data_IF_521197440271
#
_entry.id   IF_521197440271
#
_cell.length_a   1.000
_cell.length_b   1.000
_cell.length_c   1.000
_cell.angle_alpha   90.00
_cell.angle_beta   90.00
_cell.angle_gamma   90.00
#
_symmetry.space_group_name_H-M   'P 1'
#
loop_
_entity.id
_entity.type
_entity.pdbx_description
1 polymer ?
#
# COMPACT_ATOMS: atom_id res chain seq x y z
N UNK A 1 22.11 87.08 25.70
CA UNK A 1 21.66 87.82 24.24
C UNK A 1 20.77 87.15 24.03
N UNK A 2 19.30 87.37 23.83
CA UNK A 2 19.21 88.81 22.41
C UNK A 2 19.35 88.08 21.13
N UNK A 3 18.01 87.30 20.66
CA UNK A 3 16.99 87.93 19.88
C UNK A 3 16.98 86.67 18.76
N UNK A 4 15.73 86.80 18.19
CA UNK A 4 14.70 87.58 17.57
C UNK A 4 13.52 87.09 16.47
N UNK A 5 12.57 87.22 17.28
CA UNK A 5 10.56 86.91 16.81
C UNK A 5 10.87 87.07 14.98
N UNK A 6 9.99 86.04 14.64
CA UNK A 6 9.05 86.87 13.50
C UNK A 6 8.10 85.42 13.88
N UNK A 7 7.11 86.35 13.93
CA UNK A 7 5.57 86.25 14.02
C UNK A 7 5.14 86.47 12.32
N UNK A 8 4.24 85.29 11.76
CA UNK A 8 3.31 85.49 10.97
C UNK A 8 1.85 85.53 11.29
N UNK A 9 1.00 86.61 12.16
CA UNK A 9 -0.28 86.10 11.74
C UNK A 9 -1.16 86.07 10.82
N UNK A 10 -2.39 86.16 10.86
CA UNK A 10 -3.29 86.11 9.80
C UNK A 10 -3.40 84.61 9.00
N UNK A 11 -4.48 84.11 8.78
CA UNK A 11 -5.87 84.40 9.18
C UNK A 11 -6.83 83.16 8.68
N UNK A 12 -7.41 82.17 9.73
CA UNK A 12 -8.49 81.25 9.13
C UNK A 12 -9.19 81.12 10.51
N UNK A 13 -9.69 81.97 10.92
CA UNK A 13 -10.19 81.92 12.74
C UNK A 13 -11.75 81.10 12.41
N UNK A 14 -12.20 80.95 11.68
CA UNK A 14 -13.97 80.32 11.48
C UNK A 14 -14.33 79.23 10.88
N UNK A 15 -13.52 79.08 9.57
CA UNK A 15 -13.90 77.51 8.61
C UNK A 15 -13.86 76.59 9.11
N UNK A 16 -12.42 76.48 9.54
CA UNK A 16 -12.48 74.75 9.93
C UNK A 16 -13.34 73.91 11.19
N UNK A 17 -13.77 74.86 12.30
CA UNK A 17 -14.39 74.10 13.39
C UNK A 17 -15.87 74.06 12.69
N UNK A 18 -16.37 74.85 11.95
CA UNK A 18 -17.81 74.88 11.18
C UNK A 18 -17.60 73.32 10.37
N UNK A 19 -16.57 73.51 9.23
CA UNK A 19 -16.43 71.70 8.81
C UNK A 19 -16.59 70.74 9.58
N UNK A 20 -15.22 70.85 10.62
CA UNK A 20 -15.81 69.64 11.53
C UNK A 20 -17.04 69.62 11.97
N UNK A 21 -17.86 70.25 12.65
CA UNK A 21 -19.37 70.19 13.38
C UNK A 21 -20.60 69.65 12.12
N UNK A 22 -19.98 69.94 10.69
CA UNK A 22 -21.41 69.45 10.05
C UNK A 22 -20.60 67.99 9.50
N UNK A 23 -19.26 67.92 9.75
CA UNK A 23 -18.95 66.45 9.33
C UNK A 23 -19.68 65.59 10.51
N UNK A 24 -19.84 65.72 12.00
CA UNK A 24 -19.81 65.16 12.88
C UNK A 24 -21.38 65.09 13.02
N UNK A 25 -22.11 66.09 12.53
CA UNK A 25 -23.38 65.95 12.55
C UNK A 25 -23.62 65.17 11.65
N UNK A 26 -23.19 64.80 9.96
CA UNK A 26 -23.56 64.16 9.27
C UNK A 26 -23.53 62.47 9.21
N UNK A 27 -22.09 62.70 10.20
CA UNK A 27 -21.97 61.15 10.80
C UNK A 27 -22.82 60.82 11.71
N UNK A 28 -23.18 61.49 12.60
CA UNK A 28 -24.34 61.45 13.37
C UNK A 28 -25.61 60.94 12.89
N UNK A 29 -26.17 61.68 11.84
CA UNK A 29 -27.27 61.36 11.02
C UNK A 29 -27.56 60.12 10.21
N UNK A 30 -26.35 59.68 9.47
CA UNK A 30 -25.76 58.49 9.35
C UNK A 30 -26.26 57.21 10.04
N UNK A 31 -25.46 57.35 11.20
CA UNK A 31 -25.58 56.41 12.28
C UNK A 31 -26.79 56.80 13.20
N UNK A 32 -27.67 57.46 12.86
CA UNK A 32 -28.83 57.24 13.90
C UNK A 32 -30.09 57.43 13.21
N UNK A 33 -29.96 57.58 11.94
CA UNK A 33 -31.18 57.75 10.31
C UNK A 33 -30.81 56.59 10.09
N UNK A 34 -30.11 57.00 9.09
CA UNK A 34 -29.75 55.87 8.26
C UNK A 34 -29.74 54.32 8.45
N UNK A 35 -28.67 53.86 8.95
CA UNK A 35 -28.38 52.69 9.79
C UNK A 35 -29.66 52.06 9.84
N UNK A 36 -30.32 52.76 11.29
CA UNK A 36 -31.78 51.36 11.72
C UNK A 36 -32.84 51.50 10.28
N UNK A 37 -32.85 52.67 9.53
CA UNK A 37 -33.91 52.12 8.36
C UNK A 37 -33.23 51.22 7.69
N UNK A 38 -31.84 51.12 7.09
CA UNK A 38 -31.15 50.12 6.34
C UNK A 38 -31.48 48.72 6.77
N UNK A 39 -31.38 48.50 7.46
CA UNK A 39 -31.28 47.24 8.91
C UNK A 39 -32.30 46.56 8.60
N UNK A 40 -33.30 47.04 8.37
CA UNK A 40 -35.23 45.65 8.41
C UNK A 40 -34.75 45.54 6.90
N UNK A 41 -34.11 46.23 5.87
CA UNK A 41 -34.03 45.66 4.39
C UNK A 41 -33.35 44.71 4.31
N UNK A 42 -31.82 44.89 4.68
CA UNK A 42 -30.88 43.91 4.57
C UNK A 42 -31.33 42.55 5.18
N UNK A 43 -31.98 42.57 6.16
CA UNK A 43 -32.59 41.38 7.22
C UNK A 43 -32.97 40.33 6.18
N UNK A 44 -34.26 41.22 5.88
CA UNK A 44 -35.30 40.45 4.84
C UNK A 44 -34.68 39.86 3.51
N UNK A 45 -33.72 40.84 3.15
CA UNK A 45 -33.24 40.41 2.06
C UNK A 45 -32.33 38.40 1.92
N UNK A 46 -32.14 38.50 3.47
CA UNK A 46 -31.10 37.77 3.73
C UNK A 46 -31.83 36.78 4.06
N UNK A 47 -32.95 37.26 4.52
CA UNK A 47 -34.40 35.65 5.18
C UNK A 47 -34.92 35.50 3.98
N UNK A 48 -34.94 36.03 3.34
CA UNK A 48 -35.49 35.60 1.57
C UNK A 48 -34.66 34.38 1.17
N UNK A 49 -33.53 35.18 0.73
CA UNK A 49 -31.87 34.94 0.52
C UNK A 49 -32.20 33.10 1.00
N UNK A 50 -32.39 32.77 2.23
CA UNK A 50 -32.03 31.65 2.84
C UNK A 50 -33.61 30.58 2.96
N UNK A 51 -34.46 31.24 2.62
CA UNK A 51 -35.56 30.35 2.44
C UNK A 51 -35.61 30.02 0.68
N UNK A 52 -35.05 30.28 0.14
CA UNK A 52 -34.88 30.45 -1.05
C UNK A 52 -33.47 29.21 -1.51
N UNK A 53 -32.94 28.72 -0.65
CA UNK A 53 -31.98 27.81 -0.80
C UNK A 53 -32.41 26.46 -0.72
N UNK A 54 -32.26 26.00 -1.60
CA UNK A 54 -32.79 24.27 -2.16
C UNK A 54 -32.13 24.00 -0.99
N UNK A 55 -33.30 22.91 0.10
CA UNK A 55 -32.53 22.24 0.93
C UNK A 55 -32.12 20.77 0.35
N UNK A 56 -30.86 20.76 -0.32
CA UNK A 56 -29.67 19.24 -0.43
C UNK A 56 -29.35 18.57 0.81
N UNK A 57 -30.50 17.91 0.82
CA UNK A 57 -30.18 16.86 1.91
C UNK A 57 -29.30 15.41 1.06
N UNK A 58 -27.88 15.72 1.37
CA UNK A 58 -26.93 14.85 1.32
C UNK A 58 -27.18 13.93 2.50
N UNK A 59 -27.83 12.70 1.91
CA UNK A 59 -27.87 11.39 2.75
C UNK A 59 -26.38 11.07 2.63
N UNK A 60 -25.48 11.60 3.60
CA UNK A 60 -23.52 11.28 3.61
C UNK A 60 -23.47 9.90 3.83
N UNK A 61 -24.73 8.76 4.18
CA UNK A 61 -24.59 7.50 4.57
C UNK A 61 -26.00 6.68 4.01
N UNK A 62 -26.60 6.59 2.99
CA UNK A 62 -27.43 5.54 2.93
C UNK A 62 -26.76 4.15 3.54
N UNK A 63 -27.53 3.74 4.48
CA UNK A 63 -27.43 2.78 5.32
C UNK A 63 -27.07 0.98 4.20
N UNK A 64 -26.25 1.10 3.18
CA UNK A 64 -25.30 0.57 2.43
C UNK A 64 -24.13 0.30 2.77
N UNK A 65 -23.85 -1.03 2.77
CA UNK A 65 -22.85 -1.78 3.09
C UNK A 65 -21.53 -1.10 2.33
N UNK A 66 -20.37 -0.48 3.28
CA UNK A 66 -19.63 0.10 2.21
C UNK A 66 -18.49 -0.83 1.25
N UNK A 67 -18.69 -2.26 1.34
CA UNK A 67 -18.07 -3.31 1.16
C UNK A 67 -18.81 -3.01 -0.69
N UNK A 68 -19.82 -2.42 -0.88
CA UNK A 68 -20.46 -2.32 -2.15
C UNK A 68 -19.73 -1.47 -3.29
N UNK A 69 -19.03 -0.26 -2.44
CA UNK A 69 -18.51 0.51 -3.41
C UNK A 69 -17.04 0.14 -3.63
N UNK A 70 -16.82 -1.31 -3.85
CA UNK A 70 -15.45 -2.45 -4.56
C UNK A 70 -15.88 -2.95 -5.38
N UNK A 71 -14.64 -3.71 -6.16
CA UNK A 71 -15.33 -4.76 -7.30
C UNK A 71 -15.34 -5.79 -6.74
N UNK A 72 -16.59 -6.33 -6.75
CA UNK A 72 -16.56 -7.21 -5.91
C UNK A 72 -15.57 -9.18 -6.81
N UNK A 73 -15.00 -8.81 -7.77
CA UNK A 73 -14.56 -10.04 -8.63
C UNK A 73 -13.18 -9.86 -8.44
N UNK A 74 -12.23 -9.03 -7.09
CA UNK A 74 -10.99 -8.30 -6.90
C UNK A 74 -10.33 -8.55 -5.62
N UNK A 75 -10.03 -9.33 -5.28
CA UNK A 75 -9.44 -9.64 -4.22
C UNK A 75 -8.11 -9.36 -3.74
N UNK A 76 -7.65 -8.73 -2.92
CA UNK A 76 -6.32 -9.05 -2.42
C UNK A 76 -6.10 -9.51 -0.80
N UNK A 77 -5.67 -11.13 -0.99
CA UNK A 77 -5.44 -11.73 -0.05
C UNK A 77 -3.73 -11.84 0.71
N UNK A 78 -4.26 -11.76 1.85
CA UNK A 78 -3.12 -12.53 2.90
C UNK A 78 -3.20 -13.45 4.02
N UNK A 79 -2.28 -14.38 4.21
CA UNK A 79 -3.16 -15.36 5.22
C UNK A 79 -1.67 -15.13 6.37
N UNK A 80 -1.47 -14.23 7.15
CA UNK A 80 -0.69 -14.77 7.93
C UNK A 80 -1.05 -14.46 9.73
N UNK A 81 -0.50 -16.01 10.26
CA UNK A 81 -1.19 -16.65 11.52
C UNK A 81 -0.47 -15.85 12.61
N UNK A 82 0.80 -15.19 11.97
CA UNK A 82 2.26 -14.91 13.22
C UNK A 82 1.91 -13.45 13.33
N UNK A 83 1.61 -12.60 14.30
CA UNK A 83 1.57 -11.77 15.17
C UNK A 83 2.79 -10.35 14.49
N UNK A 84 2.74 -10.43 13.45
CA UNK A 84 4.38 -9.54 12.73
C UNK A 84 4.06 -8.45 13.05
N UNK A 85 4.87 -7.51 13.50
CA UNK A 85 4.77 -6.01 13.57
C UNK A 85 4.27 -5.29 12.29
N UNK A 86 5.32 -5.58 10.94
CA UNK A 86 5.17 -5.37 10.07
C UNK A 86 3.70 -5.34 9.16
N UNK A 87 3.18 -6.36 9.37
CA UNK A 87 1.38 -6.77 9.06
C UNK A 87 0.97 -5.12 9.00
N UNK A 88 0.82 -4.34 9.98
CA UNK A 88 0.46 -2.72 9.58
C UNK A 88 0.85 -2.16 8.65
N UNK A 89 2.07 -1.88 8.45
CA UNK A 89 2.70 -1.11 7.91
C UNK A 89 2.64 -1.86 6.10
N UNK A 90 2.78 -3.19 6.09
CA UNK A 90 2.79 -3.58 4.83
C UNK A 90 1.58 -3.86 4.52
N UNK A 91 0.50 -3.87 5.24
CA UNK A 91 -0.76 -4.00 4.53
C UNK A 91 -1.13 -2.45 4.12
N UNK A 92 -0.81 -1.72 4.60
CA UNK A 92 -1.75 0.06 4.63
C UNK A 92 -0.46 0.13 3.16
N UNK A 93 0.36 -0.13 3.07
CA UNK A 93 1.33 0.20 2.00
C UNK A 93 0.59 -0.34 0.63
N UNK A 94 0.21 -1.82 0.73
CA UNK A 94 -0.28 -2.54 -0.27
C UNK A 94 -2.10 -1.99 -0.69
N UNK A 95 -2.26 -1.89 0.05
CA UNK A 95 -3.41 -0.68 0.16
C UNK A 95 -3.48 0.11 -0.82
N UNK A 96 -2.13 1.29 -0.42
CA UNK A 96 -2.21 2.51 -1.56
C UNK A 96 -1.67 1.93 -2.32
N UNK A 97 -0.49 0.93 -3.06
CA UNK A 97 -0.28 0.57 -4.36
C UNK A 97 -1.21 0.11 -5.03
N UNK A 98 -2.09 -0.74 -4.42
CA UNK A 98 -3.35 -1.77 -5.50
C UNK A 98 -4.10 -1.02 -5.91
N UNK A 99 -4.95 -1.01 -7.24
CA UNK A 99 -5.69 0.09 -7.48
C UNK A 99 -6.76 0.06 -6.56
N UNK A 100 -7.55 1.10 -6.80
CA UNK A 100 -8.43 1.58 -5.37
C UNK A 100 -9.77 0.93 -5.58
N UNK A 101 -9.91 -0.21 -6.64
CA UNK A 101 -11.37 -1.09 -6.58
C UNK A 101 -10.76 -2.41 -6.07
N UNK A 102 -9.76 -2.72 -5.74
CA UNK A 102 -9.49 -4.16 -5.22
C UNK A 102 -9.76 -3.83 -3.76
N UNK A 103 -10.53 -5.11 -3.31
CA UNK A 103 -10.71 -5.47 -1.67
C UNK A 103 -9.33 -6.40 -1.10
N UNK A 104 -9.64 -5.72 0.01
CA UNK A 104 -8.38 -6.70 1.01
C UNK A 104 -9.07 -7.20 1.74
N UNK A 105 -8.59 -9.02 2.05
CA UNK A 105 -9.12 -9.57 3.21
C UNK A 105 -7.41 -9.99 3.79
N UNK A 106 -7.72 -10.22 4.96
CA UNK A 106 -6.71 -10.37 5.73
C UNK A 106 -7.15 -11.84 6.81
N UNK A 107 -6.56 -13.00 6.92
CA UNK A 107 -6.73 -13.77 7.46
C UNK A 107 -5.81 -14.31 8.48
N UNK A 108 -5.94 -14.36 9.87
CA UNK A 108 -5.31 -14.74 10.65
C UNK A 108 -5.31 -15.67 11.81
N UNK A 109 -4.61 -15.83 13.01
CA UNK A 109 -4.77 -16.45 13.99
C UNK A 109 -5.42 -15.33 14.85
N UNK A 110 -5.92 -15.77 16.05
CA UNK A 110 -6.84 -14.51 16.76
C UNK A 110 -5.95 -12.80 17.38
N UNK A 111 -4.57 -13.54 17.81
CA UNK A 111 -3.47 -12.79 17.90
C UNK A 111 -3.37 -12.03 16.76
N UNK A 112 -2.59 -12.81 15.83
CA UNK A 112 -2.18 -11.56 14.45
C UNK A 112 -3.51 -10.76 14.24
N UNK A 113 -4.91 -11.23 14.47
CA UNK A 113 -6.09 -10.41 13.92
C UNK A 113 -6.44 -9.04 14.78
N UNK A 114 -6.32 -9.45 16.35
CA UNK A 114 -6.24 -8.58 16.81
C UNK A 114 -5.09 -7.50 17.10
N UNK A 115 -3.92 -7.94 17.13
CA UNK A 115 -2.81 -6.84 16.59
C UNK A 115 -3.26 -6.00 15.71
N UNK A 116 -3.38 -6.46 14.27
CA UNK A 116 -4.04 -5.65 13.18
C UNK A 116 -5.59 -4.78 12.98
N UNK A 117 -6.00 -5.12 13.98
CA UNK A 117 -7.73 -4.54 13.66
C UNK A 117 -7.65 -3.43 15.36
N UNK A 118 -6.71 -3.41 16.14
CA UNK A 118 -6.37 -3.03 16.94
C UNK A 118 -5.71 -1.26 16.47
N UNK A 119 -4.84 -1.34 15.11
CA UNK A 119 -4.22 -0.22 14.56
C UNK A 119 -4.94 0.42 13.89
N UNK A 120 -5.22 1.90 14.27
CA UNK A 120 -6.24 2.96 13.40
C UNK A 120 -6.59 3.06 12.08
N UNK A 121 -4.62 2.86 11.51
CA UNK A 121 -4.99 2.88 9.82
C UNK A 121 -6.08 1.70 9.26
N UNK A 122 -5.66 1.10 9.76
CA UNK A 122 -6.64 -0.47 9.07
C UNK A 122 -8.11 -0.25 9.70
N UNK A 123 -8.45 -0.06 11.47
CA UNK A 123 -9.78 0.70 11.60
C UNK A 123 -10.42 1.37 11.02
N UNK A 124 -9.57 2.13 9.93
CA UNK A 124 -10.51 3.44 9.05
C UNK A 124 -10.51 2.79 7.74
N UNK A 125 -9.38 1.45 7.41
CA UNK A 125 -9.62 0.99 6.15
C UNK A 125 -11.02 -0.08 6.45
N UNK A 126 -10.97 -0.34 7.36
CA UNK A 126 -12.21 -1.51 7.80
C UNK A 126 -13.54 -0.72 7.58
N UNK A 127 -14.00 0.42 8.36
CA UNK A 127 -14.99 1.46 8.06
C UNK A 127 -15.26 2.28 6.95
N UNK A 128 -14.31 2.25 6.20
CA UNK A 128 -14.54 2.21 4.47
C UNK A 128 -14.97 0.91 3.62
N UNK A 129 -14.60 -0.11 3.99
CA UNK A 129 -15.09 -1.28 3.62
C UNK A 129 -13.96 -1.67 3.29
N UNK A 130 -12.88 -1.35 2.66
CA UNK A 130 -11.57 -1.34 2.22
C UNK A 130 -10.81 -3.38 2.43
N UNK A 131 -10.87 -3.31 3.73
CA UNK A 131 -10.41 -4.36 4.34
C UNK A 131 -11.37 -5.43 5.40
N UNK A 132 -10.95 -6.41 5.38
CA UNK A 132 -11.94 -7.58 6.25
C UNK A 132 -10.70 -8.15 7.12
N UNK A 133 -11.18 -7.94 7.93
CA UNK A 133 -10.07 -9.13 9.00
C UNK A 133 -11.02 -10.22 9.74
N UNK A 134 -10.19 -11.79 9.47
CA UNK A 134 -11.08 -12.75 9.59
C UNK A 134 -10.08 -14.06 10.00
N UNK A 135 -10.83 -15.17 10.99
CA UNK A 135 -10.16 -15.83 11.93
C UNK A 135 -11.03 -17.22 10.77
N UNK A 136 -10.41 -18.24 10.45
CA UNK A 136 -11.08 -19.26 9.38
C UNK A 136 -11.76 -20.03 10.62
N UNK A 137 -12.67 -20.53 10.37
CA UNK A 137 -13.20 -21.75 11.03
C UNK A 137 -12.77 -22.99 11.30
N UNK A 138 -12.76 -23.79 11.86
CA UNK A 138 -12.57 -25.27 12.09
C UNK A 138 -13.35 -26.02 10.65
N UNK A 139 -12.65 -26.87 10.14
CA UNK A 139 -11.14 -27.46 10.37
C UNK A 139 -9.71 -27.32 9.96
N UNK A 140 -10.15 -25.80 9.15
CA UNK A 140 -8.75 -25.02 8.63
C UNK A 140 -7.83 -25.10 9.62
N UNK A 141 -6.29 -25.29 9.48
CA UNK A 141 -5.10 -24.50 10.28
C UNK A 141 -4.71 -23.89 9.60
N UNK A 142 -3.88 -22.89 10.00
CA UNK A 142 -3.23 -22.00 9.24
C UNK A 142 -1.84 -21.95 9.85
N UNK A 143 -1.21 -22.85 10.54
CA UNK A 143 0.43 -22.70 11.19
C UNK A 143 1.32 -23.05 10.91
N UNK A 144 1.01 -23.85 9.70
CA UNK A 144 2.58 -24.63 8.66
C UNK A 144 2.19 -23.94 7.60
N UNK A 145 3.82 -24.01 6.84
CA UNK A 145 3.42 -23.50 5.55
C UNK A 145 2.10 -24.90 4.15
N UNK A 146 2.37 -25.82 5.21
CA UNK A 146 1.53 -26.79 4.44
C UNK A 146 0.08 -26.99 4.71
N UNK A 147 -0.17 -26.62 6.24
CA UNK A 147 -1.67 -25.70 6.50
C UNK A 147 -1.81 -24.66 5.52
N UNK A 148 -1.16 -24.17 5.14
CA UNK A 148 -1.41 -23.04 4.18
C UNK A 148 -1.35 -23.12 2.48
N UNK A 149 -1.35 -24.38 2.39
CA UNK A 149 -0.96 -25.13 1.30
C UNK A 149 -1.93 -25.88 0.81
N UNK A 150 -2.68 -27.14 2.00
CA UNK A 150 -4.00 -27.50 2.12
C UNK A 150 -4.80 -26.86 1.98
N UNK A 151 -5.03 -25.59 2.59
CA UNK A 151 -6.27 -24.26 2.46
C UNK A 151 -6.63 -23.78 1.06
N UNK A 152 -5.39 -23.39 0.34
CA UNK A 152 -5.31 -22.88 -0.95
C UNK A 152 -5.39 -24.02 -2.12
N UNK A 153 -5.71 -25.27 -2.01
CA UNK A 153 -5.81 -26.39 -2.43
C UNK A 153 -7.65 -26.94 -2.00
N UNK A 154 -7.96 -26.33 -1.33
CA UNK A 154 -9.21 -26.90 -1.33
C UNK A 154 -10.58 -26.02 -2.07
N UNK A 155 -11.19 -26.81 -2.62
CA UNK A 155 -12.09 -25.95 -3.55
C UNK A 155 -13.49 -25.54 -2.37
N UNK A 156 -13.70 -25.32 -1.22
CA UNK A 156 -14.75 -25.23 -0.48
C UNK A 156 -13.78 -23.65 0.03
N UNK A 157 -12.79 -23.36 0.03
CA UNK A 157 -12.23 -22.33 0.33
C UNK A 157 -12.72 -21.14 -0.88
N UNK A 158 -12.50 -21.21 -2.12
CA UNK A 158 -12.94 -20.28 -3.00
C UNK A 158 -14.72 -20.71 -3.41
N UNK A 159 -15.21 -21.41 -2.97
CA UNK A 159 -16.36 -21.09 -3.27
C UNK A 159 -17.42 -20.55 -1.93
N UNK A 160 -16.93 -20.99 -0.64
CA UNK A 160 -17.93 -20.57 0.56
C UNK A 160 -16.79 -19.30 1.06
N UNK A 161 -15.95 -18.76 0.92
CA UNK A 161 -15.08 -17.78 1.61
C UNK A 161 -14.87 -16.88 0.48
N UNK A 162 -14.49 -17.08 -0.78
CA UNK A 162 -14.45 -16.29 -2.00
C UNK A 162 -15.23 -16.12 -2.92
N UNK A 163 -16.89 -16.11 -2.87
CA UNK A 163 -18.04 -16.28 -3.97
C UNK A 163 -17.61 -14.76 -4.51
N UNK A 164 -17.59 -15.41 -6.30
CA UNK A 164 -17.74 -14.49 -6.91
C UNK A 164 -16.14 -13.28 -7.43
N UNK A 165 -15.17 -14.01 -6.97
CA UNK A 165 -13.93 -13.65 -6.96
C UNK A 165 -13.88 -14.15 -8.08
N UNK A 166 -12.71 -13.53 -9.04
CA UNK A 166 -12.00 -14.30 -10.18
C UNK A 166 -10.81 -13.78 -10.35
N UNK A 167 -10.17 -12.57 -9.69
CA UNK A 167 -9.00 -12.19 -9.72
C UNK A 167 -8.36 -11.88 -7.87
N UNK A 168 -7.11 -12.72 -8.19
CA UNK A 168 -7.41 -12.96 -6.37
C UNK A 168 -5.53 -12.37 -6.52
N UNK A 169 -5.51 -11.33 -5.67
CA UNK A 169 -3.89 -11.29 -5.44
C UNK A 169 -3.61 -11.58 -4.17
N UNK A 170 -2.13 -12.62 -4.37
CA UNK A 170 -1.66 -13.17 -3.33
C UNK A 170 -0.73 -12.41 -2.99
N UNK A 171 -0.33 -12.55 -1.25
CA UNK A 171 0.60 -11.46 -0.75
C UNK A 171 0.67 -12.30 0.78
N UNK A 172 2.25 -12.39 1.18
CA UNK A 172 2.56 -12.93 2.69
C UNK A 172 3.26 -11.60 2.88
N UNK A 173 3.72 -11.89 3.91
CA UNK A 173 4.97 -10.98 5.12
C UNK A 173 6.38 -10.99 4.67
N UNK A 174 6.28 -11.55 3.28
CA UNK A 174 7.96 -11.47 2.98
C UNK A 174 7.60 -11.58 1.77
N UNK A 175 6.68 -10.50 1.04
CA UNK A 175 6.59 -10.05 -0.23
C UNK A 175 5.72 -8.16 -0.19
N UNK A 176 6.21 -7.61 -1.08
CA UNK A 176 5.74 -5.81 -1.23
C UNK A 176 5.74 -5.84 -2.63
N UNK A 177 4.39 -4.95 -3.12
CA UNK A 177 4.95 -4.48 -4.39
C UNK A 177 5.12 -2.76 -4.48
N UNK A 178 5.79 -2.67 -5.17
CA UNK A 178 7.04 -1.30 -5.69
C UNK A 178 5.77 -0.51 -5.84
N UNK A 179 5.67 1.06 -5.13
CA UNK A 179 5.29 1.74 -5.61
C UNK A 179 5.81 2.44 -6.66
N UNK A 180 7.10 2.65 -7.21
CA UNK A 180 7.65 2.99 -8.45
C UNK A 180 7.35 2.02 -9.41
N UNK A 181 6.74 1.07 -9.20
CA UNK A 181 5.98 0.39 -10.78
C UNK A 181 5.65 1.31 -11.63
N UNK A 182 5.88 0.98 -12.87
CA UNK A 182 5.15 1.54 -14.20
C UNK A 182 4.17 0.71 -14.37
N UNK A 183 3.60 -0.23 -14.28
CA UNK A 183 2.49 -0.93 -14.20
C UNK A 183 1.73 -1.09 -13.36
N UNK A 184 0.00 -0.98 -13.21
CA UNK A 184 -0.70 -1.41 -12.21
C UNK A 184 -0.95 -2.20 -12.01
N UNK A 185 -1.40 -3.24 -11.01
CA UNK A 185 -1.98 -4.45 -10.97
C UNK A 185 -3.21 -5.05 -11.95
N UNK A 186 -3.71 -3.96 -12.36
CA UNK A 186 -4.96 -4.25 -13.34
C UNK A 186 -4.25 -4.98 -14.89
N UNK A 187 -2.49 -4.35 -15.10
CA UNK A 187 -2.45 -4.92 -16.10
C UNK A 187 -2.03 -5.98 -16.41
N UNK A 188 -2.09 -6.99 -15.49
CA UNK A 188 -2.02 -8.38 -14.72
C UNK A 188 -3.53 -9.12 -15.03
N UNK A 189 -4.32 -8.50 -15.25
CA UNK A 189 -5.68 -9.24 -15.59
C UNK A 189 -5.94 -9.88 -16.60
N UNK A 190 -5.30 -10.27 -17.70
CA UNK A 190 -4.90 -10.83 -18.81
C UNK A 190 -4.62 -12.02 -18.21
N UNK A 191 -3.86 -12.34 -17.41
CA UNK A 191 -3.02 -13.32 -17.16
C UNK A 191 -3.84 -14.13 -16.21
N UNK A 192 -3.27 -15.65 -16.38
CA UNK A 192 -4.39 -16.74 -15.72
C UNK A 192 -3.21 -17.09 -13.86
N UNK A 193 -2.28 -16.96 -14.01
CA UNK A 193 -0.63 -16.83 -13.22
C UNK A 193 0.20 -15.84 -13.88
N UNK A 194 0.12 -15.13 -12.56
CA UNK A 194 1.83 -14.42 -12.55
C UNK A 194 2.22 -14.04 -11.45
N UNK A 195 3.92 -14.25 -10.86
CA UNK A 195 4.39 -14.30 -9.80
C UNK A 195 6.20 -14.79 -9.85
N UNK A 196 6.91 -14.96 -9.22
CA UNK A 196 8.03 -15.37 -8.79
C UNK A 196 8.35 -16.53 -9.88
N UNK A 197 9.53 -16.47 -10.47
CA UNK A 197 10.73 -17.50 -11.11
C UNK A 197 11.45 -17.93 -10.28
N UNK A 198 10.91 -19.31 -10.11
CA UNK A 198 12.26 -20.70 -9.36
C UNK A 198 13.48 -20.83 -10.09
N UNK A 199 14.72 -20.12 -9.75
CA UNK A 199 15.88 -20.59 -10.71
C UNK A 199 16.30 -21.80 -10.53
N UNK A 200 15.78 -22.78 -9.50
CA UNK A 200 16.60 -24.13 -8.05
C UNK A 200 15.81 -24.95 -9.78
N UNK A 201 14.68 -24.71 -10.14
CA UNK A 201 13.37 -25.80 -10.83
C UNK A 201 13.89 -26.01 -12.36
N UNK A 202 14.45 -24.95 -12.87
CA UNK A 202 14.80 -25.05 -14.30
C UNK A 202 13.83 -24.93 -15.02
N UNK A 203 12.68 -24.46 -14.34
CA UNK A 203 11.78 -23.80 -15.24
C UNK A 203 11.31 -22.85 -15.83
N UNK A 204 10.65 -22.60 -17.23
CA UNK A 204 10.95 -21.54 -17.61
C UNK A 204 9.68 -20.59 -17.09
N UNK A 205 8.79 -20.90 -16.02
CA UNK A 205 7.40 -20.23 -15.67
C UNK A 205 7.64 -19.54 -14.49
N UNK A 206 7.11 -18.36 -14.16
CA UNK A 206 6.78 -17.22 -13.13
C UNK A 206 5.73 -17.70 -12.78
N UNK A 207 5.49 -18.37 -11.76
CA UNK A 207 4.20 -19.36 -11.00
C UNK A 207 4.68 -19.03 -9.34
N UNK A 208 5.50 -19.33 -9.00
CA UNK A 208 5.75 -19.37 -7.92
C UNK A 208 6.06 -18.09 -6.96
N UNK A 209 6.30 -18.32 -5.38
CA UNK A 209 6.40 -17.56 -4.53
C UNK A 209 4.93 -16.82 -3.93
N UNK A 210 4.95 -16.27 -2.52
CA UNK A 210 3.68 -15.68 -2.41
C UNK A 210 3.14 -14.19 -2.94
N UNK A 211 3.97 -13.82 -3.75
CA UNK A 211 3.15 -12.86 -4.15
C UNK A 211 2.28 -13.11 -5.67
N UNK A 212 1.68 -13.36 -5.57
CA UNK A 212 0.97 -13.69 -7.50
C UNK A 212 -0.01 -13.15 -7.35
N UNK A 213 -0.60 -12.79 -8.70
CA UNK A 213 -1.63 -12.77 -9.51
C UNK A 213 -2.42 -14.34 -9.90
N UNK A 214 -3.45 -14.61 -9.49
CA UNK A 214 -4.17 -15.78 -9.76
C UNK A 214 -5.92 -15.85 -10.14
N UNK A 215 -5.84 -16.23 -11.45
CA UNK A 215 -7.60 -16.40 -11.76
C UNK A 215 -8.26 -17.47 -10.91
N UNK A 216 -9.23 -17.56 -10.29
CA UNK A 216 -10.05 -18.40 -9.24
C UNK A 216 -10.66 -19.23 -10.46
N UNK A 217 -11.24 -18.93 -11.72
CA UNK A 217 -11.86 -19.53 -12.59
C UNK A 217 -11.06 -20.66 -12.75
N UNK A 218 -9.79 -20.39 -13.16
CA UNK A 218 -8.53 -21.64 -13.45
C UNK A 218 -8.15 -22.41 -12.08
N UNK A 219 -8.03 -21.53 -11.07
CA UNK A 219 -7.92 -22.56 -9.95
C UNK A 219 -8.90 -23.74 -9.67
N UNK A 220 -10.35 -23.15 -9.87
CA UNK A 220 -11.52 -23.91 -9.53
C UNK A 220 -11.62 -25.30 -10.98
N UNK A 221 -11.18 -24.75 -11.69
CA UNK A 221 -11.23 -25.66 -12.73
C UNK A 221 -10.06 -26.58 -12.51
N UNK A 222 -9.01 -26.69 -12.42
CA UNK A 222 -7.84 -27.42 -11.53
C UNK A 222 -8.17 -28.75 -10.87
N UNK A 223 -8.58 -27.80 -9.55
CA UNK A 223 -9.56 -28.58 -8.57
C UNK A 223 -10.85 -29.49 -8.73
N UNK A 224 -11.23 -29.34 -9.71
CA UNK A 224 -12.58 -29.96 -10.50
C UNK A 224 -11.94 -31.55 -10.89
N UNK A 225 -10.89 -31.45 -11.79
CA UNK A 225 -10.06 -32.98 -12.02
C UNK A 225 -9.08 -33.18 -11.19
N UNK A 226 -8.59 -32.21 -10.71
CA UNK A 226 -7.22 -33.28 -9.74
C UNK A 226 -7.61 -32.39 -8.05
N UNK A 227 -6.77 -33.38 -7.60
CA UNK A 227 -6.60 -33.23 -6.45
C UNK A 227 -5.01 -32.90 -5.73
N UNK A 228 -4.50 -32.60 -4.33
CA UNK A 228 -3.55 -32.27 -4.16
C UNK A 228 -3.11 -33.18 -2.86
N UNK A 229 -2.31 -34.37 -2.98
CA UNK A 229 -2.08 -35.10 -1.87
C UNK A 229 -1.68 -34.47 -0.48
N UNK A 230 -1.69 -34.62 0.89
CA UNK A 230 -1.47 -33.72 2.07
C UNK A 230 0.25 -34.25 2.15
N UNK A 231 1.03 -33.17 2.52
CA UNK A 231 2.61 -33.37 2.73
C UNK A 231 3.19 -33.43 1.91
N UNK A 232 2.70 -33.24 0.31
CA UNK A 232 3.24 -33.25 -0.83
C UNK A 232 4.33 -32.12 -1.25
N UNK A 233 4.12 -31.71 -2.68
CA UNK A 233 4.55 -30.79 -3.11
C UNK A 233 3.49 -29.70 -2.31
N UNK A 234 4.53 -28.23 -2.24
CA UNK A 234 4.12 -26.85 -1.82
C UNK A 234 3.18 -26.20 -3.04
N UNK A 235 1.68 -25.88 -2.52
CA UNK A 235 0.55 -25.19 -3.59
C UNK A 235 1.11 -24.92 -4.87
N UNK A 236 2.24 -23.75 -4.28
CA UNK A 236 2.40 -23.27 -6.26
C UNK A 236 3.26 -24.19 -7.10
N UNK A 237 4.28 -24.75 -6.53
CA UNK A 237 4.86 -25.43 -7.56
C UNK A 237 3.77 -26.67 -7.93
N UNK A 238 2.70 -27.47 -7.01
CA UNK A 238 1.69 -28.10 -7.77
C UNK A 238 1.19 -27.89 -8.89
N UNK A 239 0.44 -26.28 -8.66
CA UNK A 239 -0.40 -25.54 -9.56
C UNK A 239 0.46 -25.36 -10.81
N UNK A 240 1.85 -25.06 -10.52
CA UNK A 240 2.57 -24.31 -11.59
C UNK A 240 2.83 -25.81 -12.68
N UNK A 241 2.70 -26.50 -12.90
CA UNK A 241 2.76 -27.81 -13.44
C UNK A 241 1.23 -28.48 -14.07
N UNK A 242 0.32 -27.79 -12.82
CA UNK A 242 -0.89 -27.90 -13.86
C UNK A 242 -1.26 -27.00 -14.77
N UNK A 243 -1.19 -25.50 -14.70
CA UNK A 243 -1.12 -24.41 -15.29
C UNK A 243 -0.46 -24.82 -16.70
N UNK A 244 0.75 -25.29 -16.79
CA UNK A 244 1.77 -25.08 -17.93
C UNK A 244 0.77 -26.32 -18.93
N UNK A 245 -0.10 -27.21 -18.90
CA UNK A 245 -0.65 -28.39 -19.53
C UNK A 245 -2.18 -27.32 -19.68
N UNK A 246 -2.58 -26.61 -19.08
CA UNK A 246 -3.65 -26.08 -19.32
C UNK A 246 -4.25 -25.23 -20.43
N UNK A 247 -5.14 -26.27 -21.38
CA UNK A 247 -4.77 -25.38 -23.01
C UNK A 247 -5.07 -23.52 -23.37
N UNK A 248 -5.51 -22.99 -22.68
CA UNK A 248 -6.05 -21.89 -22.24
C UNK A 248 -5.71 -21.35 -21.31
N UNK A 249 -4.42 -21.35 -20.76
CA UNK A 249 -4.10 -20.66 -19.45
C UNK A 249 -2.79 -19.42 -19.92
N UNK A 250 -3.18 -18.38 -19.88
CA UNK A 250 -2.29 -17.50 -19.96
C UNK A 250 -1.20 -17.26 -19.07
N UNK A 251 0.09 -18.30 -18.86
CA UNK A 251 0.91 -18.23 -17.85
C UNK A 251 2.20 -17.29 -18.12
N UNK A 252 2.72 -16.71 -16.99
CA UNK A 252 3.48 -15.89 -16.89
C UNK A 252 5.20 -16.86 -17.01
N UNK A 253 5.98 -16.06 -18.17
CA UNK A 253 7.35 -16.75 -18.28
C UNK A 253 8.08 -15.96 -17.68
N UNK A 254 9.56 -16.88 -17.49
CA UNK A 254 11.07 -16.49 -16.97
C UNK A 254 10.87 -14.64 -17.85
N UNK A 255 10.78 -15.03 -19.40
CA UNK A 255 11.39 -14.26 -20.37
C UNK A 255 10.18 -13.03 -20.06
N UNK A 256 9.22 -12.67 -19.83
CA UNK A 256 8.68 -12.04 -19.96
C UNK A 256 8.94 -10.77 -18.23
N UNK A 257 8.17 -9.66 -18.95
CA UNK A 257 8.46 -8.73 -17.54
C UNK A 257 8.16 -9.15 -16.26
N UNK A 258 9.13 -9.20 -15.45
CA UNK A 258 8.44 -10.08 -13.76
C UNK A 258 7.38 -9.65 -13.40
N UNK A 259 6.84 -10.06 -13.08
CA UNK A 259 5.72 -9.75 -11.83
C UNK A 259 6.23 -8.95 -10.46
N UNK A 260 7.19 -10.95 -9.31
CA UNK A 260 7.19 -10.70 -8.88
C UNK A 260 9.11 -11.15 -8.81
N UNK A 261 10.01 -10.74 -8.39
CA UNK A 261 11.44 -10.95 -8.24
C UNK A 261 11.26 -11.61 -6.65
N UNK A 262 11.99 -13.41 -7.03
CA UNK A 262 12.68 -13.76 -5.55
C UNK A 262 13.93 -14.24 -6.11
N UNK A 263 14.54 -15.13 -6.74
CA UNK A 263 15.50 -15.48 -7.19
C UNK A 263 16.65 -15.02 -8.25
N UNK A 264 15.99 -14.16 -9.00
CA UNK A 264 16.33 -13.59 -10.48
C UNK A 264 16.05 -12.22 -10.05
N UNK A 265 17.26 -11.14 -9.93
CA UNK A 265 17.16 -9.50 -9.93
C UNK A 265 17.13 -9.32 -11.08
N UNK A 266 16.06 -8.25 -11.64
CA UNK A 266 15.20 -8.19 -12.88
C UNK A 266 14.99 -6.58 -12.91
N UNK A 267 14.78 -5.89 -13.64
CA UNK A 267 14.96 -4.59 -13.47
C UNK A 267 13.37 -4.18 -13.68
N UNK A 268 13.16 -3.30 -12.70
CA UNK A 268 11.72 -2.65 -12.40
C UNK A 268 10.90 -3.99 -12.46
N UNK A 269 10.67 -4.45 -11.34
CA UNK A 269 9.61 -5.80 -11.32
C UNK A 269 7.98 -5.04 -11.12
N UNK A 270 7.12 -5.73 -10.66
CA UNK A 270 6.10 -5.38 -9.96
C UNK A 270 6.00 -4.96 -8.54
N UNK A 271 7.06 -5.94 -7.97
CA UNK A 271 7.27 -6.36 -6.83
C UNK A 271 8.17 -6.95 -6.03
N UNK A 272 8.27 -7.60 -5.38
CA UNK A 272 9.49 -8.66 -4.95
C UNK A 272 8.87 -9.58 -3.33
N UNK A 273 9.28 -10.75 -3.52
CA UNK A 273 9.00 -11.96 -3.04
C UNK A 273 10.10 -12.64 -2.15
N UNK A 274 10.33 -12.31 -0.87
CA UNK A 274 11.29 -12.20 -0.56
C UNK A 274 11.52 -13.49 0.62
N UNK A 275 11.66 -14.58 0.02
CA UNK A 275 11.32 -15.75 1.70
C UNK A 275 12.21 -15.57 2.79
N UNK A 276 11.14 -15.99 4.01
CA UNK A 276 11.30 -15.44 5.12
C UNK A 276 12.39 -13.92 5.18
N UNK A 277 11.63 -13.12 4.74
CA UNK A 277 12.20 -11.69 5.06
C UNK A 277 13.74 -11.64 4.49
N UNK A 278 14.14 -12.36 3.84
CA UNK A 278 15.08 -11.99 2.91
C UNK A 278 16.54 -13.27 3.51
N UNK A 279 16.24 -13.76 4.62
CA UNK A 279 17.13 -14.95 5.15
C UNK A 279 17.15 -16.14 4.34
N UNK A 280 16.16 -16.51 3.17
CA UNK A 280 16.52 -17.54 2.57
C UNK A 280 15.95 -17.53 1.05
N UNK A 281 16.97 -16.03 0.71
CA UNK A 281 17.09 -15.82 -0.71
C UNK A 281 18.53 -16.36 -1.02
N UNK A 282 18.26 -16.83 -2.72
CA UNK A 282 19.85 -17.58 -3.48
C UNK A 282 21.04 -16.17 -2.84
N UNK A 283 21.94 -17.18 -2.51
CA UNK A 283 23.18 -16.13 -2.17
C UNK A 283 23.72 -15.74 -3.00
N UNK A 284 23.94 -16.88 -4.28
CA UNK A 284 24.41 -16.51 -5.42
C UNK A 284 23.88 -14.65 -6.39
N UNK A 285 22.80 -15.12 -6.62
CA UNK A 285 21.99 -13.77 -6.72
C UNK A 285 22.04 -12.76 -6.20
N UNK A 286 21.96 -12.24 -5.00
CA UNK A 286 21.87 -11.44 -3.76
C UNK A 286 23.03 -11.27 -2.92
N UNK A 287 24.10 -11.89 -3.15
CA UNK A 287 25.15 -11.49 -2.53
C UNK A 287 25.74 -10.23 -3.31
N UNK A 288 25.94 -10.09 -4.37
CA UNK A 288 26.29 -8.36 -4.84
C UNK A 288 25.94 -7.22 -4.04
N UNK A 289 26.25 -6.34 -3.81
CA UNK A 289 25.94 -4.91 -2.68
C UNK A 289 25.20 -3.93 -3.44
N UNK A 290 25.91 -3.92 -4.54
CA UNK A 290 25.15 -3.18 -5.64
C UNK A 290 23.94 -3.67 -6.39
N UNK A 291 23.88 -4.51 -6.64
CA UNK A 291 22.24 -5.38 -7.27
C UNK A 291 21.16 -4.94 -5.87
N UNK A 292 21.52 -5.45 -4.58
CA UNK A 292 20.65 -5.13 -3.38
C UNK A 292 20.85 -3.28 -3.15
N UNK A 293 21.42 -2.67 -3.80
CA UNK A 293 21.43 -1.10 -3.30
C UNK A 293 20.47 -1.08 -4.87
N UNK A 294 20.48 -1.58 -5.62
CA UNK A 294 19.35 -1.07 -6.96
C UNK A 294 18.16 -1.57 -6.81
N UNK A 295 18.06 -2.38 -6.02
CA UNK A 295 16.83 -2.95 -5.74
C UNK A 295 16.31 -2.46 -4.70
N UNK A 296 16.72 -1.91 -3.66
CA UNK A 296 16.47 -0.88 -2.52
C UNK A 296 16.14 0.71 -3.20
N UNK A 297 16.74 0.70 -3.97
CA UNK A 297 16.22 1.97 -4.67
C UNK A 297 15.56 2.26 -5.29
N UNK A 298 15.03 0.98 -6.31
CA UNK A 298 14.09 1.14 -6.73
C UNK A 298 12.85 0.79 -6.34
N UNK A 299 12.77 0.24 -5.39
CA UNK A 299 11.63 -0.17 -3.99
C UNK A 299 12.06 0.01 -2.76
N UNK A 300 11.94 1.17 -2.11
CA UNK A 300 12.31 1.54 -0.73
C UNK A 300 11.34 1.06 0.13
N UNK A 301 10.65 0.13 -0.38
CA UNK A 301 9.17 -0.34 0.76
C UNK A 301 10.12 -1.82 0.49
N UNK A 302 10.68 -2.32 0.26
CA UNK A 302 11.40 -3.75 0.97
C UNK A 302 11.90 -3.36 1.99
N UNK A 303 12.22 -2.43 2.48
CA UNK A 303 12.95 -2.23 4.14
C UNK A 303 11.72 -2.76 4.98
N UNK A 304 10.20 -2.62 4.72
CA UNK A 304 9.34 -2.76 5.57
C UNK A 304 9.64 -4.59 5.79
N UNK A 305 9.79 -5.16 4.57
CA UNK A 305 9.80 -7.11 4.71
C UNK A 305 10.66 -7.44 5.48
N UNK A 306 11.89 -6.94 4.94
CA UNK A 306 13.45 -7.66 4.86
C UNK A 306 13.68 -7.11 6.96
N UNK A 307 14.44 -8.82 6.80
CA UNK A 307 15.24 -8.54 7.66
C UNK A 307 16.71 -7.75 8.20
N UNK A 308 16.52 -6.62 8.27
CA UNK A 308 18.06 -5.98 8.71
C UNK A 308 18.66 -5.80 9.43
N UNK A 309 20.19 -5.92 9.51
CA UNK A 309 21.03 -5.21 10.74
C UNK A 309 21.41 -4.19 9.96
N UNK A 310 21.48 -3.37 10.98
CA UNK A 310 22.33 -1.85 10.84
C UNK A 310 23.96 -2.20 10.21
N UNK A 311 23.94 -1.26 9.34
CA UNK A 311 25.70 -1.24 8.95
C UNK A 311 26.96 -1.39 9.95
N UNK A 312 26.74 -0.57 11.42
CA UNK A 312 27.46 -0.66 12.54
C UNK A 312 27.65 -1.96 13.35
N UNK A 313 26.46 -2.87 12.86
CA UNK A 313 26.28 -4.38 13.10
C UNK A 313 27.21 -5.30 12.49
N UNK A 314 27.63 -5.07 11.58
CA UNK A 314 28.33 -5.89 10.20
C UNK A 314 29.89 -6.35 11.48
N UNK A 315 29.72 -8.11 11.12
CA UNK A 315 31.18 -8.41 11.74
C UNK A 315 32.15 -8.17 11.33
N UNK A 316 33.17 -7.73 11.91
CA UNK A 316 34.87 -7.93 11.41
C UNK A 316 35.05 -8.58 10.22
N UNK A 317 35.86 -8.15 9.41
CA UNK A 317 35.90 -8.90 8.08
C UNK A 317 35.19 -9.71 7.08
N UNK A 318 33.82 -8.71 7.18
CA UNK A 318 32.40 -9.20 6.07
C UNK A 318 32.85 -8.24 5.11
N UNK A 319 33.13 -8.94 4.05
CA UNK A 319 34.01 -8.25 2.35
C UNK A 319 32.35 -8.22 1.90
N UNK A 320 31.09 -7.87 2.35
CA UNK A 320 29.99 -7.58 1.77
C UNK A 320 28.84 -7.99 0.83
N UNK A 321 29.86 -9.30 0.83
CA UNK A 321 29.65 -10.26 -0.08
C UNK A 321 28.93 -11.45 0.99
N UNK A 322 28.61 -11.66 1.99
CA UNK A 322 28.30 -12.67 2.85
C UNK A 322 29.33 -13.46 3.91
N UNK A 323 30.33 -13.11 3.16
CA UNK A 323 31.66 -13.95 3.97
C UNK A 323 32.24 -12.81 4.61
N UNK A 324 33.22 -13.70 6.08
CA UNK A 324 34.10 -13.05 6.76
C UNK A 324 35.24 -13.72 6.16
N UNK A 325 36.19 -12.60 5.98
CA UNK A 325 37.51 -12.41 5.39
C UNK A 325 38.49 -12.24 6.17
N UNK A 326 39.17 -13.53 6.84
CA UNK A 326 40.47 -13.25 8.37
C UNK A 326 41.64 -12.40 6.67
N UNK A 327 42.22 -11.67 7.43
CA UNK A 327 43.13 -10.29 6.98
C UNK A 327 44.65 -11.12 7.17
N UNK A 328 44.75 -12.47 6.94
CA UNK A 328 45.93 -13.08 6.71
C UNK A 328 47.00 -13.19 5.55
N UNK A 329 45.92 -12.97 4.80
CA UNK A 329 46.16 -13.40 2.99
C UNK A 329 46.90 -12.21 2.27
N UNK A 330 47.50 -10.64 2.85
CA UNK A 330 48.16 -9.63 2.00
C UNK A 330 49.30 -9.51 2.40
N UNK A 331 50.22 -10.43 2.84
CA UNK A 331 51.55 -10.10 3.26
C UNK A 331 52.76 -10.95 2.20
N UNK A 332 52.33 -11.74 0.67
CA UNK A 332 53.15 -13.01 0.81
C UNK A 332 53.37 -12.71 -1.11
N UNK A 333 53.30 -11.38 -1.69
CA UNK A 333 53.40 -10.84 -3.16
C UNK A 333 53.99 -9.60 -3.33
N UNK A 334 55.21 -9.50 -2.65
CA UNK A 334 55.74 -8.55 -2.20
C UNK A 334 56.96 -8.58 -2.31
N UNK A 335 57.99 -9.66 -2.49
CA UNK A 335 59.24 -10.00 -2.50
C UNK A 335 59.73 -11.12 -3.32
N UNK A 336 59.96 -10.95 -4.36
CA UNK A 336 60.47 -11.44 -6.15
C UNK A 336 60.33 -10.15 -7.15
N UNK A 337 61.38 -9.00 -7.21
CA UNK A 337 62.80 -9.41 -7.63
C UNK A 337 63.48 -8.34 -7.84
N UNK A 338 64.71 -8.46 -7.37
CA UNK A 338 65.52 -6.70 -7.76
C UNK A 338 66.32 -6.48 -9.13
#
# INVERSE_FOLDING_TARGET
MSRFVKSKLRGDSLRTPLIATVALVFAWFVALVLLPQCKPAITSGLTNARQNLPSISIDWSPNNDPRKNYNASKVALIIEPEPLPLLVPLILHMIGVVPPDWRFIFIGSQKSVWIVGRAFGIQVQQGLGKIELMQLPQPWRIRSREDRSRLLTDTRFYVEFLPGVEWLLMFSSDSILCANSELSVNDWLDWTWAGATDNTENKNIAVYGDLSIRRVSAIKQILSFQSRYNDSAGEGSWFGTRLEVLPDAKVAMTSDRPFAVQNNITSKPMGYNLQARGNLVDQHVWKYPEARKEAMKYCPELHIILNMKLEKERCPGDNLMGQIVNSTTTTEAASTTP
#
